data_IF_906447325574
#
_entry.id   IF_906447325574
#
_cell.length_a   1.000
_cell.length_b   1.000
_cell.length_c   1.000
_cell.angle_alpha   90.00
_cell.angle_beta   90.00
_cell.angle_gamma   90.00
#
_symmetry.space_group_name_H-M   'P 1'
#
loop_
_entity.id
_entity.type
_entity.pdbx_description
1 polymer ?
#
# COMPACT_ATOMS: atom_id res chain seq x y z
N UNK A 1 -3.38 -32.86 -5.80
CA UNK A 1 -2.74 -31.69 -5.92
C UNK A 1 -2.40 -31.19 -4.60
N UNK A 2 -1.07 -31.21 -4.42
CA UNK A 2 0.02 -30.78 -3.02
C UNK A 2 -0.10 -28.91 -3.27
N UNK A 3 -0.66 -28.69 -2.59
CA UNK A 3 -0.59 -27.14 -2.82
C UNK A 3 0.63 -26.59 -1.98
N UNK A 4 0.94 -25.76 -2.60
CA UNK A 4 2.23 -25.06 -1.95
C UNK A 4 1.71 -24.24 -0.01
N UNK A 5 2.75 -24.92 0.32
CA UNK A 5 2.40 -24.05 2.12
C UNK A 5 3.00 -22.86 1.95
N UNK A 6 2.35 -21.91 2.61
CA UNK A 6 2.92 -20.83 2.49
C UNK A 6 2.67 -20.23 3.80
N UNK A 7 3.73 -19.34 4.83
CA UNK A 7 4.04 -19.08 6.19
C UNK A 7 4.21 -17.61 5.82
N UNK A 8 2.97 -16.52 7.04
CA UNK A 8 3.70 -15.29 6.68
C UNK A 8 3.41 -14.89 8.29
N UNK A 9 3.93 -13.65 8.37
CA UNK A 9 4.09 -13.56 10.09
C UNK A 9 4.41 -12.23 10.06
N UNK A 10 4.11 -11.62 10.95
CA UNK A 10 3.85 -9.68 10.74
C UNK A 10 3.57 -9.19 11.65
N UNK A 11 3.73 -7.73 12.03
CA UNK A 11 3.23 -7.16 13.30
C UNK A 11 2.67 -5.86 13.33
N UNK A 12 1.83 -5.80 13.37
CA UNK A 12 0.91 -4.70 13.24
C UNK A 12 0.76 -3.62 14.61
N UNK A 13 1.14 -2.39 14.41
CA UNK A 13 1.25 -1.40 15.46
C UNK A 13 0.07 0.18 14.90
N UNK A 14 -0.79 0.43 15.87
CA UNK A 14 -1.67 0.41 15.66
C UNK A 14 -1.58 2.22 16.57
N UNK A 15 -1.47 3.13 16.89
CA UNK A 15 -1.88 4.11 17.57
C UNK A 15 -3.03 5.13 16.94
N UNK A 16 -3.92 5.56 18.38
CA UNK A 16 -5.15 6.49 18.24
C UNK A 16 -4.59 7.71 19.03
N UNK A 17 -5.04 8.54 18.73
CA UNK A 17 -5.47 9.65 19.49
C UNK A 17 -6.24 10.67 19.32
N UNK A 18 -7.32 11.02 20.13
CA UNK A 18 -8.21 12.14 20.27
C UNK A 18 -7.78 13.16 20.95
N UNK A 19 -8.19 14.58 20.53
CA UNK A 19 -8.03 15.61 21.68
C UNK A 19 -8.84 16.70 20.91
N UNK A 20 -9.64 17.34 21.70
CA UNK A 20 -10.36 18.91 21.76
C UNK A 20 -9.51 20.10 22.04
N UNK A 21 -10.14 20.72 21.58
CA UNK A 21 -9.19 22.59 21.30
C UNK A 21 -10.27 23.38 21.19
N UNK A 22 -9.82 24.86 21.21
CA UNK A 22 -10.70 25.62 20.93
C UNK A 22 -11.49 26.13 19.76
N UNK A 23 -10.77 25.53 18.99
CA UNK A 23 -10.93 25.76 17.78
C UNK A 23 -11.54 24.46 17.21
N UNK A 24 -11.68 23.10 17.62
CA UNK A 24 -12.43 21.80 16.93
C UNK A 24 -11.46 21.05 17.79
N UNK A 25 -11.81 19.42 17.30
CA UNK A 25 -11.86 18.04 17.66
C UNK A 25 -10.69 17.16 16.04
N UNK A 26 -9.67 17.11 16.90
CA UNK A 26 -9.29 15.89 16.12
C UNK A 26 -8.49 14.91 16.54
N UNK A 27 -8.75 14.30 15.64
CA UNK A 27 -8.28 12.36 15.62
C UNK A 27 -7.20 12.23 15.10
N UNK A 28 -6.12 11.71 15.38
CA UNK A 28 -5.01 10.93 14.90
C UNK A 28 -5.10 9.63 14.66
N UNK A 29 -4.43 8.76 13.92
CA UNK A 29 -4.56 6.94 13.20
C UNK A 29 -3.33 7.04 12.43
N UNK A 30 -2.55 6.66 13.11
CA UNK A 30 -1.43 5.71 12.63
C UNK A 30 -1.40 4.13 12.44
N UNK A 31 -1.35 3.34 11.53
CA UNK A 31 -1.39 1.96 11.43
C UNK A 31 -0.01 1.72 10.54
N UNK A 32 0.53 0.89 10.95
CA UNK A 32 1.94 0.43 10.57
C UNK A 32 1.78 -1.09 10.80
N UNK A 33 2.33 -1.43 9.18
CA UNK A 33 2.47 -3.01 9.15
C UNK A 33 3.65 -3.39 8.81
N UNK A 34 4.30 -4.43 9.83
CA UNK A 34 5.52 -5.39 9.10
C UNK A 34 4.95 -6.19 8.66
N UNK A 35 5.71 -7.13 7.76
CA UNK A 35 5.63 -7.88 7.60
C UNK A 35 7.38 -8.74 7.48
N UNK A 36 7.45 -10.03 8.73
CA UNK A 36 8.55 -10.26 8.80
C UNK A 36 8.74 -11.34 8.02
N UNK A 37 7.81 -12.34 7.78
CA UNK A 37 8.34 -13.41 7.18
C UNK A 37 6.96 -13.50 5.68
N UNK A 38 7.64 -13.88 4.94
CA UNK A 38 6.09 -13.89 3.55
C UNK A 38 7.39 -15.17 3.11
N UNK A 39 7.08 -16.55 3.31
CA UNK A 39 7.58 -17.42 2.37
C UNK A 39 6.49 -18.54 1.81
N UNK A 40 7.02 -19.36 0.85
CA UNK A 40 6.44 -19.77 -0.15
C UNK A 40 6.92 -21.39 -0.30
N UNK A 41 6.62 -22.45 0.19
CA UNK A 41 7.49 -23.71 0.35
C UNK A 41 7.75 -24.35 -1.17
N UNK A 42 8.61 -24.39 -2.07
CA UNK A 42 8.41 -25.28 -3.30
C UNK A 42 8.03 -26.56 -3.41
N UNK A 43 7.34 -26.74 -4.53
CA UNK A 43 6.84 -27.93 -4.44
C UNK A 43 7.00 -28.87 -5.41
N UNK A 44 7.11 -30.20 -5.72
CA UNK A 44 7.10 -30.84 -7.45
C UNK A 44 8.71 -30.69 -7.79
N UNK A 45 8.61 -30.04 -9.25
CA UNK A 45 9.63 -29.66 -9.63
C UNK A 45 10.44 -28.15 -9.29
N UNK A 46 9.71 -27.69 -8.89
CA UNK A 46 10.21 -26.76 -8.29
C UNK A 46 11.01 -26.66 -6.91
N UNK A 47 11.00 -27.80 -6.19
CA UNK A 47 11.37 -28.20 -5.53
C UNK A 47 13.32 -28.90 -5.64
N UNK A 48 12.79 -29.78 -6.89
CA UNK A 48 14.27 -30.30 -7.17
C UNK A 48 15.38 -28.97 -8.07
N UNK A 49 14.85 -27.95 -8.27
CA UNK A 49 15.09 -26.68 -8.93
C UNK A 49 15.71 -25.88 -7.46
N UNK A 50 15.14 -25.60 -6.50
CA UNK A 50 15.77 -25.32 -5.66
C UNK A 50 16.63 -25.72 -4.60
N UNK A 51 16.94 -27.31 -4.93
CA UNK A 51 17.69 -27.95 -4.51
C UNK A 51 18.75 -27.77 -5.23
N UNK A 52 18.69 -28.10 -6.34
CA UNK A 52 20.27 -27.91 -7.14
C UNK A 52 20.61 -26.56 -7.83
N UNK A 53 19.88 -25.19 -7.32
CA UNK A 53 20.75 -23.90 -7.21
C UNK A 53 21.48 -23.73 -5.34
N UNK A 54 21.03 -24.29 -4.71
CA UNK A 54 21.17 -24.22 -3.38
C UNK A 54 22.69 -25.07 -2.87
N UNK A 55 22.56 -26.02 -3.95
CA UNK A 55 24.20 -26.93 -3.80
C UNK A 55 25.32 -26.08 -4.88
N UNK A 56 24.75 -25.38 -5.70
CA UNK A 56 25.86 -25.16 -6.40
C UNK A 56 25.93 -25.60 -8.25
N UNK A 57 24.56 -26.79 -8.34
CA UNK A 57 24.89 -27.43 -9.35
C UNK A 57 24.25 -26.40 -10.16
N UNK A 58 23.02 -25.59 -9.83
CA UNK A 58 22.58 -24.89 -11.13
C UNK A 58 22.76 -23.43 -10.76
N UNK A 59 22.97 -22.21 -11.49
CA UNK A 59 23.21 -20.97 -11.17
C UNK A 59 21.90 -20.17 -10.70
N UNK A 60 22.15 -19.43 -9.85
CA UNK A 60 21.34 -18.39 -9.16
C UNK A 60 20.11 -18.06 -9.58
N UNK A 61 19.77 -17.51 -10.92
CA UNK A 61 18.98 -17.34 -12.10
C UNK A 61 17.98 -18.37 -12.50
N UNK A 62 18.76 -19.43 -12.18
CA UNK A 62 18.00 -20.99 -12.09
C UNK A 62 16.84 -21.20 -11.33
N UNK A 63 17.31 -20.19 -10.19
CA UNK A 63 15.98 -20.39 -8.91
C UNK A 63 14.52 -20.27 -9.19
N UNK A 64 13.16 -20.85 -9.01
CA UNK A 64 12.33 -20.58 -9.43
C UNK A 64 11.61 -19.11 -8.56
N UNK A 65 10.82 -18.56 -9.71
CA UNK A 65 10.16 -17.35 -9.15
C UNK A 65 8.98 -17.94 -8.25
N UNK A 66 8.47 -17.03 -7.82
CA UNK A 66 7.82 -17.33 -6.20
C UNK A 66 7.53 -18.28 -5.47
N UNK A 67 8.49 -18.86 -4.77
CA UNK A 67 9.09 -19.80 -4.16
C UNK A 67 10.21 -19.34 -3.36
N UNK A 68 10.25 -19.70 -1.83
CA UNK A 68 11.49 -19.12 -0.99
C UNK A 68 10.43 -18.29 -0.32
N UNK A 69 11.92 -17.27 0.27
CA UNK A 69 11.38 -16.16 0.81
C UNK A 69 10.99 -15.05 -0.43
N UNK A 70 9.87 -14.07 -0.13
CA UNK A 70 8.91 -13.45 -0.88
C UNK A 70 8.60 -12.09 -0.29
N UNK A 71 9.51 -12.38 1.15
CA UNK A 71 9.31 -10.85 1.62
C UNK A 71 9.98 -9.70 1.00
N UNK A 72 9.41 -8.73 0.94
CA UNK A 72 10.07 -7.26 0.41
C UNK A 72 10.08 -7.68 -1.14
N UNK A 73 9.18 -8.36 -2.12
CA UNK A 73 9.01 -9.00 -3.21
C UNK A 73 8.02 -8.27 -3.94
N UNK A 74 7.78 -7.79 -5.16
CA UNK A 74 7.07 -7.74 -5.91
C UNK A 74 5.88 -8.90 -6.13
N UNK A 75 6.10 -10.42 -5.72
CA UNK A 75 5.27 -11.66 -6.05
C UNK A 75 5.11 -11.74 -4.75
N UNK A 76 5.38 -11.61 -3.91
CA UNK A 76 4.84 -11.58 -2.05
C UNK A 76 4.38 -10.44 -1.57
N UNK A 77 5.20 -9.78 -0.20
CA UNK A 77 4.45 -9.35 0.49
C UNK A 77 5.22 -7.43 0.83
N UNK A 78 5.31 -6.37 0.95
CA UNK A 78 6.07 -5.11 1.14
C UNK A 78 6.54 -5.47 2.66
N UNK A 79 7.42 -5.46 2.80
CA UNK A 79 7.38 -5.53 4.33
C UNK A 79 7.03 -4.18 5.17
N UNK A 80 7.00 -3.50 4.62
CA UNK A 80 6.03 -2.14 5.60
C UNK A 80 5.23 -1.48 4.68
N UNK A 81 4.27 -1.04 5.58
CA UNK A 81 3.31 -0.38 4.74
C UNK A 81 2.75 0.26 5.78
N UNK A 82 2.44 1.65 5.67
CA UNK A 82 2.14 2.57 6.60
C UNK A 82 0.70 3.90 6.17
N UNK A 83 0.08 3.69 6.73
CA UNK A 83 -1.38 4.47 6.75
C UNK A 83 -1.67 5.28 8.16
N UNK A 84 -1.72 6.37 7.61
CA UNK A 84 -1.54 8.14 8.51
C UNK A 84 -3.14 8.79 8.67
N UNK A 85 -4.05 9.15 9.07
CA UNK A 85 -5.24 9.91 8.80
C UNK A 85 -5.49 10.74 10.25
N UNK A 86 -5.18 11.81 9.76
CA UNK A 86 -5.70 12.95 10.82
C UNK A 86 -7.07 13.91 10.52
N UNK A 87 -7.65 13.76 10.98
CA UNK A 87 -9.44 14.18 11.37
C UNK A 87 -9.95 15.41 11.84
N UNK A 88 -9.93 16.59 11.53
CA UNK A 88 -10.75 17.88 12.40
C UNK A 88 -12.42 17.88 12.12
N UNK A 89 -12.56 18.55 12.88
CA UNK A 89 -14.06 18.65 12.91
C UNK A 89 -14.63 20.10 13.80
N UNK A 90 -14.97 20.73 13.06
CA UNK A 90 -15.72 22.05 13.94
C UNK A 90 -17.22 22.42 13.21
N UNK A 91 -18.42 22.21 14.59
CA UNK A 91 -19.64 22.16 13.84
C UNK A 91 -19.73 21.42 12.28
N UNK A 92 -19.92 22.15 11.66
CA UNK A 92 -20.77 21.68 10.26
C UNK A 92 -19.48 21.46 9.33
N UNK A 93 -18.22 21.96 9.87
CA UNK A 93 -17.16 21.45 9.01
C UNK A 93 -16.11 20.90 9.62
N UNK A 94 -15.77 19.96 8.31
CA UNK A 94 -14.61 18.79 8.90
C UNK A 94 -13.65 18.40 7.55
N UNK A 95 -12.83 18.07 7.59
CA UNK A 95 -11.26 17.93 7.19
C UNK A 95 -10.87 16.73 7.76
N UNK A 96 -10.07 15.63 6.69
CA UNK A 96 -8.86 14.97 6.49
C UNK A 96 -7.95 14.66 5.90
N UNK A 97 -6.62 14.50 6.04
CA UNK A 97 -5.68 14.16 5.67
C UNK A 97 -5.58 12.92 5.49
N UNK A 98 -4.91 12.06 4.97
CA UNK A 98 -4.77 10.55 4.40
C UNK A 98 -3.53 10.05 4.22
N UNK A 99 -2.62 9.85 4.55
CA UNK A 99 -1.11 9.59 4.10
C UNK A 99 -0.89 7.54 3.97
N UNK A 100 -0.91 7.31 2.91
CA UNK A 100 -0.18 6.11 2.39
C UNK A 100 1.37 5.96 2.29
N UNK A 101 2.04 5.03 2.82
CA UNK A 101 3.20 4.56 2.12
C UNK A 101 3.44 3.36 1.91
N UNK A 102 3.73 2.89 0.80
CA UNK A 102 4.26 1.49 0.86
C UNK A 102 5.10 1.74 0.41
N UNK A 103 6.40 0.57 1.29
CA UNK A 103 7.35 0.03 1.40
C UNK A 103 8.30 0.25 0.01
N UNK A 104 9.73 -0.10 0.40
CA UNK A 104 10.67 -0.39 -1.05
C UNK A 104 10.19 -2.04 -1.41
N UNK A 105 10.66 -1.94 -2.26
CA UNK A 105 10.20 -4.10 -2.96
C UNK A 105 11.41 -4.16 -3.75
N UNK A 106 12.24 -5.38 -4.12
CA UNK A 106 12.56 -5.93 -4.97
C UNK A 106 11.52 -6.77 -6.13
N UNK A 107 12.55 -6.43 -7.14
CA UNK A 107 12.00 -6.93 -8.52
C UNK A 107 12.03 -7.79 -8.45
N UNK A 108 11.49 -9.43 -8.23
CA UNK A 108 12.03 -10.34 -8.55
C UNK A 108 11.89 -10.98 -10.04
N UNK A 109 11.97 -10.76 -10.70
CA UNK A 109 11.90 -10.97 -12.24
C UNK A 109 13.38 -10.48 -12.66
N UNK A 110 13.61 -9.74 -12.21
CA UNK A 110 15.53 -8.83 -12.17
C UNK A 110 16.24 -9.88 -11.26
N UNK A 111 15.98 -10.10 -10.07
CA UNK A 111 16.56 -10.55 -9.10
C UNK A 111 17.08 -11.82 -9.68
N UNK A 112 15.89 -12.74 -10.44
CA UNK A 112 16.51 -13.75 -10.84
C UNK A 112 17.12 -13.74 -12.14
N UNK A 113 17.45 -12.73 -13.04
CA UNK A 113 18.42 -12.68 -14.32
C UNK A 113 19.60 -12.47 -13.43
N UNK A 114 19.79 -11.99 -11.89
CA UNK A 114 20.98 -11.78 -11.34
C UNK A 114 21.61 -10.28 -11.38
N UNK A 115 19.93 -9.25 -11.43
CA UNK A 115 19.78 -8.13 -10.79
C UNK A 115 19.49 -8.07 -9.95
N UNK A 116 19.71 -6.89 -8.89
CA UNK A 116 18.81 -6.68 -7.95
C UNK A 116 18.30 -5.03 -8.41
N UNK A 117 17.19 -5.20 -8.33
CA UNK A 117 16.42 -3.99 -8.79
C UNK A 117 15.78 -3.65 -7.66
N UNK A 118 15.57 -2.59 -7.22
CA UNK A 118 15.06 -2.16 -6.16
C UNK A 118 13.58 -0.64 -6.60
N UNK A 119 12.71 -1.21 -6.19
CA UNK A 119 11.47 -0.14 -6.45
C UNK A 119 11.56 0.74 -5.23
N UNK A 120 11.66 1.96 -5.53
CA UNK A 120 11.56 2.95 -4.01
C UNK A 120 10.18 2.61 -3.37
N UNK A 121 10.35 3.22 -2.47
CA UNK A 121 8.96 3.38 -1.14
C UNK A 121 8.43 4.46 -2.05
N UNK A 122 6.62 4.37 -2.01
CA UNK A 122 5.74 5.44 -3.15
C UNK A 122 4.91 5.77 -1.71
N UNK A 123 4.84 7.55 -1.71
CA UNK A 123 3.41 7.95 -0.16
C UNK A 123 2.96 8.92 -1.33
N UNK A 124 1.20 8.28 -1.01
CA UNK A 124 0.84 9.62 -1.51
C UNK A 124 -0.53 9.60 -0.19
N UNK A 125 -0.79 11.01 -0.87
CA UNK A 125 -1.99 12.08 -0.02
C UNK A 125 -2.79 12.63 0.17
N UNK A 126 -3.74 12.10 0.06
CA UNK A 126 -5.50 12.31 0.00
C UNK A 126 -5.67 13.81 1.48
N UNK A 127 -6.26 14.70 1.01
CA UNK A 127 -7.22 15.77 0.89
C UNK A 127 -8.73 15.84 1.42
N UNK A 128 -9.59 15.64 2.18
CA UNK A 128 -10.78 15.86 1.96
C UNK A 128 -11.13 17.15 2.84
N UNK A 129 -12.52 18.32 2.46
CA UNK A 129 -12.79 18.85 3.26
C UNK A 129 -14.41 19.04 3.04
N UNK A 130 -15.18 19.42 3.89
CA UNK A 130 -17.02 18.84 3.73
C UNK A 130 -17.70 19.80 4.74
N UNK A 131 -18.31 20.50 4.23
CA UNK A 131 -19.33 21.24 4.94
C UNK A 131 -20.75 20.41 4.99
N UNK A 132 -21.41 20.55 6.37
CA UNK A 132 -22.67 20.14 6.59
C UNK A 132 -23.68 22.05 6.02
N UNK A 133 -24.81 21.24 5.30
CA UNK A 133 -25.29 22.62 4.24
C UNK A 133 -27.37 22.37 4.47
N UNK A 134 -27.65 23.52 4.68
CA UNK A 134 -29.43 23.36 4.55
C UNK A 134 -29.43 23.77 2.90
N UNK A 135 -30.38 23.11 2.26
CA UNK A 135 -30.65 23.15 0.54
C UNK A 135 -32.12 23.38 0.36
N UNK A 136 -32.92 24.12 0.34
CA UNK A 136 -34.37 24.26 0.27
C UNK A 136 -35.04 23.52 1.40
N UNK A 137 -34.80 23.49 2.69
CA UNK A 137 -35.32 23.24 4.02
C UNK A 137 -34.79 22.00 4.10
N UNK A 138 -34.03 21.15 3.36
CA UNK A 138 -33.27 20.14 3.37
C UNK A 138 -31.92 19.97 3.85
N UNK A 139 -31.85 18.97 4.65
CA UNK A 139 -29.88 18.86 5.07
C UNK A 139 -29.17 18.61 3.89
N UNK A 140 -27.79 18.58 3.77
CA UNK A 140 -27.03 18.43 2.86
C UNK A 140 -25.72 18.60 3.73
N UNK A 141 -25.00 17.57 2.55
CA UNK A 141 -23.32 17.85 2.46
C UNK A 141 -22.43 18.30 1.15
N UNK A 142 -21.68 19.38 1.24
CA UNK A 142 -21.03 19.47 0.09
C UNK A 142 -19.22 18.52 0.40
N UNK A 143 -19.23 18.09 -0.27
CA UNK A 143 -17.43 17.35 -0.34
C UNK A 143 -16.59 17.60 -0.99
N UNK A 144 -15.12 18.25 -0.57
CA UNK A 144 -14.12 18.27 -2.07
C UNK A 144 -13.19 17.23 -1.80
N UNK A 145 -12.79 16.71 -2.66
CA UNK A 145 -11.65 15.62 -2.13
C UNK A 145 -10.35 15.95 -3.17
N UNK A 146 -9.44 15.80 -3.15
CA UNK A 146 -8.29 16.19 -3.75
C UNK A 146 -7.23 14.76 -3.58
N UNK A 147 -7.65 13.72 -4.36
CA UNK A 147 -6.51 12.96 -4.24
C UNK A 147 -5.29 12.61 -4.57
N UNK A 148 -3.92 12.00 -4.40
CA UNK A 148 -2.84 11.91 -4.43
C UNK A 148 -2.89 13.86 -4.65
N UNK A 149 -2.47 14.69 -3.51
CA UNK A 149 -1.84 15.62 -3.10
C UNK A 149 -0.91 16.18 -4.08
N UNK A 150 0.16 15.51 -3.96
CA UNK A 150 1.75 15.55 -4.50
C UNK A 150 1.68 15.16 -5.88
N UNK A 151 1.19 14.44 -6.56
CA UNK A 151 0.91 13.76 -7.71
C UNK A 151 2.07 13.03 -8.16
N UNK A 152 2.77 12.31 -7.04
CA UNK A 152 2.91 10.96 -7.09
C UNK A 152 3.05 10.12 -7.98
N UNK A 153 3.75 10.04 -8.72
CA UNK A 153 3.38 8.51 -9.67
C UNK A 153 3.92 7.48 -9.40
N UNK A 154 3.34 6.11 -9.89
CA UNK A 154 4.09 4.81 -9.43
C UNK A 154 5.64 4.79 -10.10
N UNK A 155 6.38 4.40 -9.00
CA UNK A 155 7.94 3.65 -9.15
C UNK A 155 7.98 2.91 -10.58
N UNK A 156 9.39 2.78 -11.29
CA UNK A 156 9.21 2.18 -12.66
C UNK A 156 9.96 1.21 -12.48
N UNK A 157 8.88 -0.16 -12.91
CA UNK A 157 9.45 -1.08 -12.47
C UNK A 157 9.45 -2.28 -13.98
N UNK A 158 10.08 -3.63 -13.99
CA UNK A 158 9.50 -4.51 -15.11
C UNK A 158 8.21 -4.78 -15.19
N UNK A 159 6.96 -4.58 -14.93
CA UNK A 159 5.51 -4.62 -14.53
C UNK A 159 4.84 -4.06 -16.10
N UNK A 160 4.24 -4.71 -16.90
CA UNK A 160 3.26 -4.66 -18.06
C UNK A 160 3.04 -3.51 -18.13
N UNK A 161 2.62 -2.56 -17.64
CA UNK A 161 2.77 -1.21 -17.41
C UNK A 161 3.60 0.06 -17.00
N UNK A 162 4.90 -0.80 -17.00
CA UNK A 162 6.19 0.12 -16.63
C UNK A 162 5.76 0.38 -15.18
N UNK A 163 5.15 -0.47 -13.93
CA UNK A 163 5.02 -0.46 -13.14
C UNK A 163 4.54 -1.67 -12.29
N UNK A 164 4.57 -1.80 -10.75
CA UNK A 164 3.29 -3.03 -10.33
C UNK A 164 2.08 -2.73 -9.85
N UNK A 165 1.40 -2.72 -10.87
CA UNK A 165 -0.18 -2.37 -10.87
C UNK A 165 -1.10 -3.20 -9.18
N UNK A 166 -0.52 -4.23 -8.98
CA UNK A 166 -1.25 -5.03 -7.77
C UNK A 166 -0.74 -4.28 -6.55
N UNK A 167 0.44 -3.27 -6.43
CA UNK A 167 1.09 -2.69 -5.35
C UNK A 167 0.97 -1.12 -5.93
N UNK A 168 1.21 -0.41 -6.79
CA UNK A 168 0.70 0.99 -6.98
C UNK A 168 -0.42 1.60 -7.81
N UNK A 169 -0.29 2.62 -7.57
CA UNK A 169 -1.31 3.25 -8.21
C UNK A 169 -0.60 4.57 -9.52
N UNK A 170 -0.59 4.18 -10.37
CA UNK A 170 -0.16 5.51 -11.28
C UNK A 170 -1.27 6.77 -11.63
N UNK A 171 -2.50 6.44 -10.98
CA UNK A 171 -3.33 7.91 -11.59
C UNK A 171 -3.30 9.12 -11.38
N UNK A 172 -1.97 9.47 -10.53
CA UNK A 172 -1.51 10.56 -10.51
C UNK A 172 -2.92 12.03 -9.37
N UNK A 173 -3.02 12.54 -9.75
CA UNK A 173 -3.84 13.77 -8.66
C UNK A 173 -5.44 13.99 -9.49
N UNK A 174 -6.51 13.88 -8.72
CA UNK A 174 -7.69 13.75 -9.17
C UNK A 174 -8.34 14.47 -8.09
N UNK A 175 -9.34 15.10 -8.68
CA UNK A 175 -10.08 16.50 -7.79
C UNK A 175 -11.78 15.42 -7.64
N UNK A 176 -12.70 15.29 -6.85
CA UNK A 176 -13.74 14.93 -6.78
C UNK A 176 -14.98 16.10 -5.96
N UNK A 177 -16.07 16.64 -6.32
CA UNK A 177 -17.26 17.00 -5.86
C UNK A 177 -17.97 16.90 -5.94
N UNK A 178 -18.63 15.99 -4.12
CA UNK A 178 -19.79 15.47 -3.89
C UNK A 178 -20.59 15.90 -3.33
N UNK A 179 -22.09 16.36 -3.42
CA UNK A 179 -23.20 16.80 -3.40
C UNK A 179 -24.22 15.75 -2.78
N UNK A 180 -24.60 15.57 -1.43
CA UNK A 180 -25.73 14.91 -0.75
C UNK A 180 -26.70 15.69 -0.28
N UNK A 181 -27.82 15.56 -0.65
CA UNK A 181 -29.46 16.18 -0.10
C UNK A 181 -29.73 14.86 0.68
N UNK A 182 -30.33 15.02 1.73
CA UNK A 182 -31.24 14.07 2.40
C UNK A 182 -32.58 14.78 2.07
N UNK A 183 -33.16 13.91 1.24
CA UNK A 183 -34.75 14.20 0.98
C UNK A 183 -35.71 13.41 1.84
#
# INVERSE_FOLDING_TARGET
MNLATREVEGTDLAIYYDFETNIGDFSISLVSTFTDTFYQTPTGEFSALSVAVASGELPAYAAPIGFGDLNGTDVGAVEQKDRLKISYRNGDYRASLSALRIGELADSGEQSAGFMYLIPSMTTADLSISKNVELGGNKGRVKFVVKNIADERAPLADGYNGFFSDVHSDMGRNYYLELRVDL
#
